data_IF_494732481452
#
_entry.id   IF_494732481452
#
_cell.length_a   1.000
_cell.length_b   1.000
_cell.length_c   1.000
_cell.angle_alpha   90.00
_cell.angle_beta   90.00
_cell.angle_gamma   90.00
#
_symmetry.space_group_name_H-M   'P 1'
#
loop_
_entity.id
_entity.type
_entity.pdbx_description
1 polymer ?
#
# COMPACT_ATOMS: atom_id res chain seq x y z
N UNK A 1 -21.19 9.94 -8.64
CA UNK A 1 -20.10 9.63 -9.56
C UNK A 1 -19.80 8.40 -8.72
N UNK A 2 -19.42 7.03 -9.93
CA UNK A 2 -18.88 5.58 -9.43
C UNK A 2 -17.20 6.92 -8.64
N UNK A 3 -16.70 6.41 -7.36
CA UNK A 3 -15.34 7.08 -7.24
C UNK A 3 -14.07 5.61 -7.25
N UNK A 4 -14.01 6.00 -8.59
CA UNK A 4 -12.94 4.66 -8.76
C UNK A 4 -11.20 4.79 -7.92
N UNK A 5 -10.99 3.77 -6.73
CA UNK A 5 -9.71 3.81 -5.94
C UNK A 5 -8.66 2.29 -6.41
N UNK A 6 -7.97 2.46 -6.92
CA UNK A 6 -6.59 1.56 -6.97
C UNK A 6 -5.75 1.22 -5.93
N UNK A 7 -5.93 0.43 -4.96
CA UNK A 7 -5.20 0.34 -3.64
C UNK A 7 -4.00 -1.26 -4.37
N UNK A 8 -2.70 -0.51 -4.21
CA UNK A 8 -1.72 -1.24 -4.49
C UNK A 8 -0.76 -1.52 -3.37
N UNK A 9 -0.61 -2.90 -3.13
CA UNK A 9 0.49 -3.30 -1.97
C UNK A 9 1.04 -4.19 -2.81
N UNK A 10 2.63 -4.15 -2.83
CA UNK A 10 3.96 -4.48 -3.46
C UNK A 10 4.33 -5.10 -2.42
N UNK A 11 5.43 -5.99 -2.71
CA UNK A 11 6.63 -6.93 -2.02
C UNK A 11 7.51 -6.77 -2.84
N UNK A 12 8.47 -7.71 -2.38
CA UNK A 12 9.48 -7.63 -3.30
C UNK A 12 9.67 -8.33 -4.48
N UNK A 13 8.94 -9.61 -4.43
CA UNK A 13 8.88 -10.15 -6.28
C UNK A 13 7.44 -10.27 -6.35
N UNK A 14 6.45 -9.82 -5.47
CA UNK A 14 4.73 -9.56 -5.68
C UNK A 14 4.38 -8.16 -5.52
N UNK A 15 3.00 -8.13 -6.78
CA UNK A 15 2.18 -7.52 -6.43
C UNK A 15 0.71 -7.40 -6.13
N UNK A 16 0.31 -6.79 -5.48
CA UNK A 16 -1.13 -7.04 -5.19
C UNK A 16 -2.72 -5.94 -5.45
N UNK A 17 -3.68 -5.77 -5.95
CA UNK A 17 -4.12 -4.61 -6.26
C UNK A 17 -5.13 -4.93 -5.85
N UNK A 18 -6.72 -3.78 -5.36
CA UNK A 18 -7.93 -4.25 -5.67
C UNK A 18 -8.52 -2.97 -6.12
N UNK A 19 -9.35 -2.76 -7.19
CA UNK A 19 -9.91 -1.60 -7.18
C UNK A 19 -11.62 -1.53 -6.74
N UNK A 20 -11.54 -0.39 -6.21
CA UNK A 20 -13.26 -0.10 -5.38
C UNK A 20 -13.86 1.04 -6.14
N UNK A 21 -14.94 0.89 -5.71
CA UNK A 21 -15.72 1.94 -5.77
C UNK A 21 -16.10 2.31 -4.16
N UNK A 22 -15.59 4.45 -4.47
CA UNK A 22 -15.56 4.23 -2.81
C UNK A 22 -16.73 4.75 -2.60
N UNK A 23 -17.53 5.01 -2.90
CA UNK A 23 -19.04 5.59 -2.19
C UNK A 23 -19.50 4.62 -1.76
N UNK A 24 -19.57 2.97 -1.98
CA UNK A 24 -19.83 2.20 -1.53
C UNK A 24 -18.86 1.18 -1.05
N UNK A 25 -17.89 1.08 -0.96
CA UNK A 25 -16.59 0.77 -0.47
C UNK A 25 -16.75 -0.97 -1.23
N UNK A 26 -17.00 -1.06 -2.41
CA UNK A 26 -17.21 -2.44 -2.73
C UNK A 26 -15.98 -2.64 -4.04
N UNK A 27 -15.81 -3.65 -4.15
CA UNK A 27 -14.65 -4.42 -4.99
C UNK A 27 -15.00 -4.63 -6.27
N UNK A 28 -14.92 -3.43 -7.20
CA UNK A 28 -14.83 -3.71 -8.67
C UNK A 28 -13.70 -5.28 -9.35
N UNK A 29 -12.52 -5.17 -8.68
CA UNK A 29 -11.89 -5.92 -9.25
C UNK A 29 -10.54 -6.27 -8.49
N UNK A 30 -9.70 -7.55 -8.15
CA UNK A 30 -8.63 -7.69 -7.48
C UNK A 30 -7.82 -8.47 -8.39
N UNK A 31 -6.17 -8.45 -8.00
CA UNK A 31 -5.48 -9.52 -8.63
C UNK A 31 -4.51 -9.10 -7.53
N UNK A 32 -3.51 -10.30 -8.27
CA UNK A 32 -2.49 -10.49 -7.73
C UNK A 32 -1.02 -11.48 -8.96
N UNK A 33 0.36 -10.76 -8.25
CA UNK A 33 0.83 -11.46 -9.19
C UNK A 33 2.33 -11.89 -8.08
N UNK A 34 3.07 -13.10 -8.36
CA UNK A 34 4.06 -13.66 -7.66
C UNK A 34 5.03 -13.48 -8.75
N UNK A 35 6.10 -14.05 -8.09
CA UNK A 35 7.21 -14.32 -9.02
C UNK A 35 7.78 -13.08 -10.04
N UNK A 36 6.86 -12.14 -9.70
CA UNK A 36 7.81 -10.69 -10.58
C UNK A 36 9.58 -10.16 -10.31
N UNK A 37 10.47 -10.35 -11.72
CA UNK A 37 11.86 -10.43 -11.45
C UNK A 37 12.19 -11.60 -11.43
N UNK A 38 11.79 -12.82 -11.74
CA UNK A 38 12.32 -14.11 -11.65
C UNK A 38 12.99 -14.38 -13.13
N UNK A 39 14.38 -14.62 -13.21
CA UNK A 39 14.96 -14.94 -14.60
C UNK A 39 14.23 -16.03 -15.13
N UNK A 40 13.39 -16.89 -14.63
CA UNK A 40 12.91 -18.27 -15.07
C UNK A 40 11.88 -18.19 -15.98
N UNK A 41 11.14 -16.67 -16.11
CA UNK A 41 9.85 -16.09 -17.24
C UNK A 41 8.64 -16.64 -16.44
N UNK A 42 8.46 -17.35 -15.58
CA UNK A 42 7.33 -17.53 -15.05
C UNK A 42 6.66 -17.27 -14.05
N UNK A 43 6.17 -16.02 -14.24
CA UNK A 43 5.31 -14.99 -13.36
C UNK A 43 3.73 -15.45 -12.88
N UNK A 44 3.37 -15.79 -12.09
CA UNK A 44 1.67 -15.81 -12.36
C UNK A 44 0.62 -14.83 -12.04
N UNK A 45 0.08 -14.35 -12.53
CA UNK A 45 -0.93 -13.33 -12.43
C UNK A 45 -2.35 -13.80 -12.09
N UNK A 46 -2.75 -13.75 -10.83
CA UNK A 46 -4.00 -14.65 -10.84
C UNK A 46 -5.46 -12.75 -10.43
N UNK A 47 -6.52 -13.05 -11.37
CA UNK A 47 -7.08 -11.83 -11.36
C UNK A 47 -8.94 -11.94 -11.31
N UNK A 48 -9.48 -11.20 -11.05
CA UNK A 48 -11.09 -11.42 -11.00
C UNK A 48 -11.79 -9.88 -11.12
N UNK A 49 -12.89 -10.01 -11.86
CA UNK A 49 -13.11 -8.74 -12.08
C UNK A 49 -14.70 -8.49 -11.78
N UNK A 50 -15.75 -8.14 -11.05
CA UNK A 50 -16.54 -8.39 -10.38
C UNK A 50 -16.34 -9.84 -9.69
N UNK A 51 -17.66 -10.03 -10.04
CA UNK A 51 -18.26 -11.84 -9.97
C UNK A 51 -17.98 -12.46 -10.64
N UNK A 52 -16.74 -12.05 -11.77
CA UNK A 52 -16.69 -13.49 -12.79
C UNK A 52 -15.84 -14.18 -11.99
N UNK A 53 -15.58 -15.28 -12.56
CA UNK A 53 -14.72 -16.54 -12.19
C UNK A 53 -13.19 -16.01 -12.24
N UNK A 54 -12.60 -16.33 -11.05
CA UNK A 54 -10.84 -16.17 -11.22
C UNK A 54 -10.18 -16.48 -12.28
N UNK A 55 -9.14 -15.64 -13.31
CA UNK A 55 -8.72 -16.24 -14.46
C UNK A 55 -7.15 -16.08 -13.67
N UNK A 56 -6.26 -17.48 -14.08
CA UNK A 56 -5.02 -17.10 -13.94
C UNK A 56 -3.58 -17.61 -15.23
N UNK A 57 -2.95 -16.70 -15.38
CA UNK A 57 -2.35 -16.69 -16.48
C UNK A 57 -0.81 -16.83 -15.97
N UNK A 58 0.31 -17.21 -16.80
CA UNK A 58 1.49 -17.60 -16.94
C UNK A 58 1.99 -16.61 -17.87
N UNK A 59 3.25 -15.47 -17.31
CA UNK A 59 3.41 -14.77 -18.22
C UNK A 59 4.98 -14.38 -17.90
N UNK A 60 5.67 -13.50 -18.52
CA UNK A 60 7.05 -13.03 -18.14
C UNK A 60 6.76 -11.51 -17.52
N UNK A 61 7.15 -11.37 -16.35
CA UNK A 61 6.90 -9.76 -15.70
C UNK A 61 8.04 -10.13 -14.93
N UNK A 62 9.24 -9.18 -15.92
CA UNK A 62 10.52 -8.58 -15.67
C UNK A 62 11.00 -7.65 -14.47
N UNK A 63 9.63 -6.96 -13.87
CA UNK A 63 10.00 -5.92 -12.87
C UNK A 63 8.02 -5.35 -13.04
N UNK A 64 7.90 -4.73 -11.79
CA UNK A 64 6.88 -4.53 -11.36
C UNK A 64 6.53 -3.24 -11.97
N UNK A 65 7.10 -2.47 -13.23
CA UNK A 65 6.46 -1.80 -14.11
C UNK A 65 5.52 -2.86 -14.90
N UNK A 66 6.35 -3.45 -15.43
CA UNK A 66 5.59 -4.17 -16.69
C UNK A 66 4.29 -5.26 -15.95
N UNK A 67 4.53 -5.64 -14.52
CA UNK A 67 3.39 -5.99 -13.26
C UNK A 67 2.26 -5.05 -13.85
N UNK A 68 2.51 -3.64 -13.28
CA UNK A 68 1.07 -2.40 -13.30
C UNK A 68 0.79 -2.45 -14.68
N UNK A 69 1.77 -2.33 -15.51
CA UNK A 69 0.75 -2.11 -17.00
C UNK A 69 -0.05 -3.37 -17.58
N UNK A 70 0.51 -4.47 -17.19
CA UNK A 70 -0.51 -5.74 -17.36
C UNK A 70 -1.37 -5.94 -16.30
N UNK A 71 -1.49 -5.56 -15.07
CA UNK A 71 -3.14 -5.26 -14.64
C UNK A 71 -3.37 -4.03 -14.75
N UNK A 72 -3.19 -2.88 -15.16
CA UNK A 72 -4.04 -1.85 -15.84
C UNK A 72 -4.35 -2.39 -17.07
N UNK A 73 -4.22 -2.66 -17.89
CA UNK A 73 -4.76 -4.04 -18.86
C UNK A 73 -5.95 -4.79 -19.20
N UNK A 74 -5.55 -5.53 -18.06
CA UNK A 74 -6.64 -6.37 -17.16
C UNK A 74 -7.98 -5.01 -16.79
N UNK A 75 -7.43 -4.29 -15.97
CA UNK A 75 -8.49 -3.19 -15.71
C UNK A 75 -9.35 -2.34 -16.37
N UNK A 76 -8.71 -2.28 -17.87
CA UNK A 76 -9.13 -1.53 -18.74
C UNK A 76 -9.98 -2.37 -19.73
N UNK A 77 -9.28 -3.66 -20.19
CA UNK A 77 -9.97 -4.23 -21.37
C UNK A 77 -11.11 -4.33 -21.41
N UNK A 78 -12.16 -4.72 -22.38
CA UNK A 78 -13.50 -5.03 -22.65
C UNK A 78 -14.20 -5.96 -21.50
N UNK A 79 -15.05 -5.44 -21.37
CA UNK A 79 -15.83 -6.14 -19.87
C UNK A 79 -15.30 -5.97 -18.65
N UNK A 80 -13.82 -5.26 -18.81
CA UNK A 80 -13.03 -4.36 -17.29
C UNK A 80 -14.13 -3.43 -16.58
N UNK A 81 -13.72 -2.97 -14.98
CA UNK A 81 -14.31 -2.01 -14.54
C UNK A 81 -14.06 -0.77 -14.66
N UNK A 82 -13.32 -0.51 -15.26
CA UNK A 82 -12.58 0.52 -16.11
C UNK A 82 -12.52 0.91 -17.67
N UNK A 83 -13.34 2.13 -18.27
CA UNK A 83 -13.20 2.21 -19.95
C UNK A 83 -12.10 3.13 -19.89
N UNK A 84 -11.43 3.42 -19.14
CA UNK A 84 -9.71 3.92 -19.43
C UNK A 84 -9.01 4.02 -18.32
N UNK A 85 -7.88 4.24 -18.11
CA UNK A 85 -6.73 4.67 -17.22
C UNK A 85 -7.17 5.89 -16.47
N UNK A 86 -7.81 6.78 -17.55
CA UNK A 86 -8.37 8.01 -16.88
C UNK A 86 -9.37 7.79 -16.02
N UNK A 87 -10.42 6.91 -15.59
CA UNK A 87 -11.00 6.26 -14.73
C UNK A 87 -10.75 6.37 -13.54
N UNK A 88 -9.23 6.29 -13.29
CA UNK A 88 -8.87 6.19 -12.07
C UNK A 88 -8.64 7.72 -11.50
N UNK A 89 -9.22 7.59 -10.21
CA UNK A 89 -9.34 8.98 -9.25
C UNK A 89 -8.71 9.20 -8.22
N UNK A 90 -7.90 7.96 -7.93
CA UNK A 90 -6.63 8.07 -7.26
C UNK A 90 -6.00 6.44 -6.86
N UNK A 91 -4.61 6.85 -6.74
CA UNK A 91 -4.06 5.25 -6.55
C UNK A 91 -3.59 5.59 -5.12
N UNK A 92 -3.83 4.40 -4.52
CA UNK A 92 -3.57 4.14 -2.71
C UNK A 92 -2.01 2.96 -2.85
N UNK A 93 -1.33 3.37 -1.91
CA UNK A 93 -0.19 2.78 -1.70
C UNK A 93 0.24 2.43 -0.02
N UNK A 94 -0.11 0.94 0.17
CA UNK A 94 0.06 0.64 1.64
C UNK A 94 2.08 1.02 2.08
N UNK A 95 2.72 2.38 2.18
CA UNK A 95 3.72 3.21 2.36
C UNK A 95 4.11 2.23 3.71
N UNK A 96 5.60 2.25 3.92
CA UNK A 96 6.22 1.52 4.89
C UNK A 96 7.02 2.79 5.93
N UNK A 97 7.85 3.40 5.50
CA UNK A 97 8.37 4.08 5.97
C UNK A 97 8.73 6.11 4.65
N UNK A 98 8.96 6.74 5.73
CA UNK A 98 9.45 7.78 5.40
C UNK A 98 9.74 8.65 6.64
N UNK A 99 11.27 9.31 6.11
CA UNK A 99 11.50 10.26 7.70
C UNK A 99 10.30 11.11 8.03
N UNK A 100 10.18 11.17 9.49
CA UNK A 100 8.95 12.03 9.80
C UNK A 100 7.83 11.62 9.26
N UNK A 101 7.70 11.69 8.19
CA UNK A 101 6.26 11.15 7.65
C UNK A 101 4.99 10.09 8.40
N UNK A 102 3.99 10.36 8.77
CA UNK A 102 3.08 9.37 9.40
C UNK A 102 1.72 9.90 8.87
N UNK A 103 0.62 8.87 8.55
CA UNK A 103 -0.56 8.81 8.30
C UNK A 103 -0.82 8.65 6.77
N UNK A 104 -1.89 9.57 5.98
CA UNK A 104 -1.92 9.22 5.12
C UNK A 104 -1.91 10.89 3.90
N UNK A 105 -1.06 10.61 3.07
CA UNK A 105 -0.25 11.86 2.62
C UNK A 105 -0.40 11.46 0.89
N UNK A 106 -0.29 12.62 -0.12
CA UNK A 106 0.01 12.69 -1.15
C UNK A 106 1.66 12.49 -1.72
N UNK A 107 1.75 11.29 -2.39
CA UNK A 107 3.21 11.15 -3.01
C UNK A 107 3.69 12.02 -3.92
N UNK A 108 4.56 13.05 -3.28
CA UNK A 108 4.75 14.20 -4.16
C UNK A 108 6.27 13.86 -4.42
N UNK A 109 7.16 14.73 -5.35
CA UNK A 109 8.68 14.50 -5.34
C UNK A 109 9.06 14.18 -3.70
N UNK A 110 8.59 15.48 -2.92
CA UNK A 110 9.51 16.48 -1.43
C UNK A 110 9.17 14.90 -0.55
N UNK A 111 7.97 13.81 -0.81
CA UNK A 111 7.73 12.72 0.18
C UNK A 111 8.44 11.35 -0.30
N UNK A 112 8.91 11.68 -1.87
CA UNK A 112 9.43 10.62 -2.67
C UNK A 112 10.68 10.20 -1.83
N UNK A 113 11.51 12.17 -2.33
CA UNK A 113 12.77 11.35 -1.49
C UNK A 113 13.06 11.46 -0.42
N UNK A 114 11.92 11.16 0.39
CA UNK A 114 11.92 10.98 1.56
C UNK A 114 12.23 9.99 2.14
N UNK A 115 11.02 8.85 1.33
CA UNK A 115 11.53 7.60 1.25
C UNK A 115 12.48 7.00 0.54
N UNK A 116 13.51 7.73 -0.81
CA UNK A 116 14.65 7.48 -1.03
C UNK A 116 15.99 7.57 0.15
N UNK A 117 15.65 8.74 0.53
CA UNK A 117 16.65 8.49 2.29
C UNK A 117 16.91 7.14 2.92
N UNK A 118 15.53 6.75 3.07
CA UNK A 118 15.45 5.73 4.45
C UNK A 118 15.62 4.28 3.49
N UNK A 119 16.20 4.05 2.23
CA UNK A 119 16.67 3.08 1.43
C UNK A 119 17.44 2.26 2.16
N UNK A 120 18.58 2.30 2.95
CA UNK A 120 19.31 1.76 3.97
C UNK A 120 18.66 1.22 4.87
N UNK A 121 17.53 1.55 5.50
CA UNK A 121 16.39 1.40 6.31
C UNK A 121 15.92 0.06 6.39
N UNK A 122 14.98 0.33 4.98
CA UNK A 122 14.08 -0.40 4.44
C UNK A 122 14.43 -0.91 2.76
N UNK A 123 15.77 -1.29 2.98
CA UNK A 123 16.08 -2.22 1.70
C UNK A 123 14.82 -2.77 1.03
N UNK A 124 14.64 -3.67 1.76
CA UNK A 124 13.30 -4.62 1.22
C UNK A 124 12.26 -4.12 -0.03
N UNK A 125 11.70 -2.80 0.78
CA UNK A 125 10.32 -2.49 0.42
C UNK A 125 10.55 -1.00 -0.33
N UNK A 126 11.45 0.15 0.00
CA UNK A 126 11.35 1.47 -0.47
C UNK A 126 11.43 1.33 -2.02
N UNK A 127 12.70 0.70 -1.99
CA UNK A 127 12.85 0.97 -3.47
C UNK A 127 11.80 0.28 -4.36
N UNK A 128 10.97 -0.95 -4.25
CA UNK A 128 9.97 -1.49 -5.10
C UNK A 128 9.07 -0.45 -4.64
N UNK A 129 8.67 0.36 -3.61
CA UNK A 129 7.31 1.02 -3.66
C UNK A 129 7.64 2.48 -4.55
N UNK A 130 8.90 3.05 -4.66
CA UNK A 130 8.88 4.36 -5.01
C UNK A 130 9.05 4.16 -6.92
N UNK A 131 9.57 2.81 -7.04
CA UNK A 131 9.41 2.69 -8.29
C UNK A 131 8.10 2.52 -9.52
N UNK A 132 6.94 1.98 -8.10
CA UNK A 132 5.73 1.49 -8.89
C UNK A 132 4.87 3.25 -8.51
N UNK A 133 5.65 3.78 -7.70
CA UNK A 133 4.31 5.24 -7.37
C UNK A 133 4.81 5.97 -8.99
N UNK A 134 5.98 6.07 -9.29
CA UNK A 134 6.76 6.60 -10.36
C UNK A 134 6.61 5.96 -11.87
N UNK A 135 5.68 4.88 -11.37
CA UNK A 135 5.02 4.16 -12.79
C UNK A 135 4.12 3.90 -13.37
N UNK A 136 2.92 4.21 -11.81
CA UNK A 136 2.04 4.93 -11.88
C UNK A 136 1.98 6.12 -12.26
N UNK A 137 2.40 6.85 -11.71
CA UNK A 137 3.08 8.96 -12.01
C UNK A 137 2.69 8.72 -13.90
N UNK A 138 3.73 7.69 -14.49
CA UNK A 138 3.92 7.86 -15.84
C UNK A 138 2.28 7.57 -16.78
N UNK A 139 1.94 5.86 -16.13
CA UNK A 139 0.88 5.68 -16.60
C UNK A 139 -0.81 6.05 -16.23
N UNK A 140 -0.93 6.58 -15.42
CA UNK A 140 -1.85 7.50 -14.53
C UNK A 140 -1.80 8.40 -14.27
N UNK A 141 -1.27 9.31 -14.85
CA UNK A 141 -0.51 10.69 -14.55
C UNK A 141 -1.88 12.19 -13.68
N UNK A 142 -2.99 11.63 -14.10
CA UNK A 142 -4.26 12.29 -13.58
C UNK A 142 -4.72 12.34 -12.24
N UNK A 143 -4.23 11.12 -11.58
CA UNK A 143 -4.91 9.91 -11.00
C UNK A 143 -3.68 10.69 -9.70
N UNK A 144 -3.78 11.16 -8.73
CA UNK A 144 -3.06 11.39 -7.37
C UNK A 144 -2.99 9.78 -6.60
N UNK A 145 -1.25 9.82 -6.13
CA UNK A 145 -1.13 9.22 -5.68
C UNK A 145 -0.94 9.09 -4.16
N UNK A 146 -1.36 8.48 -3.25
CA UNK A 146 -1.59 8.61 -2.29
C UNK A 146 -1.07 7.37 -1.38
N UNK A 147 -0.05 7.73 -0.40
CA UNK A 147 0.80 6.77 0.65
C UNK A 147 -0.15 6.81 2.24
N UNK A 148 -0.23 5.46 2.53
CA UNK A 148 -0.92 5.46 4.15
C UNK A 148 0.51 4.78 4.98
N UNK A 149 1.55 5.64 5.44
CA UNK A 149 2.41 5.51 6.16
C UNK A 149 2.16 4.36 7.58
N UNK A 150 2.50 3.36 7.77
CA UNK A 150 1.84 2.26 8.75
C UNK A 150 2.40 2.60 9.97
N UNK A 151 3.31 3.72 10.34
CA UNK A 151 3.54 3.57 11.67
C UNK A 151 2.29 4.97 12.01
N UNK A 152 1.24 5.41 11.22
CA UNK A 152 0.36 6.51 11.86
C UNK A 152 -0.33 6.26 12.53
N UNK A 153 -1.14 4.87 13.25
CA UNK A 153 -1.90 4.64 14.12
C UNK A 153 -1.06 4.46 15.46
N UNK A 154 -0.23 4.14 15.57
CA UNK A 154 0.91 4.24 16.97
C UNK A 154 1.83 5.81 17.15
N UNK A 155 1.93 6.46 15.95
CA UNK A 155 1.84 8.06 16.35
C UNK A 155 1.25 8.82 17.44
N UNK A 156 -0.32 8.26 17.23
CA UNK A 156 -1.15 9.09 18.65
C UNK A 156 -0.52 8.56 19.92
N UNK A 157 0.22 7.34 20.26
CA UNK A 157 0.92 7.23 21.26
C UNK A 157 1.90 8.57 22.00
N UNK A 158 1.86 8.42 23.50
CA UNK A 158 2.01 9.54 24.33
C UNK A 158 3.69 9.24 23.72
N UNK A 159 4.48 10.61 23.85
CA UNK A 159 6.37 10.65 23.62
C UNK A 159 6.71 9.19 24.19
N UNK A 160 6.25 9.63 25.44
CA UNK A 160 7.40 8.82 26.59
C UNK A 160 7.13 6.94 26.33
N UNK A 161 6.20 7.18 25.25
CA UNK A 161 5.63 5.22 24.57
C UNK A 161 6.67 5.06 23.48
N UNK A 162 6.81 6.24 22.88
CA UNK A 162 7.48 6.21 22.01
C UNK A 162 9.25 6.25 21.23
N UNK A 163 9.82 7.01 22.79
CA UNK A 163 10.93 6.99 23.26
C UNK A 163 11.61 5.78 23.72
N UNK A 164 12.58 5.59 23.45
CA UNK A 164 13.78 4.28 24.13
C UNK A 164 14.71 4.92 24.87
N UNK A 165 15.54 4.81 25.63
CA UNK A 165 16.19 5.19 26.54
C UNK A 165 17.67 4.85 26.68
N UNK A 166 18.18 5.83 25.45
CA UNK A 166 19.14 6.22 24.61
C UNK A 166 19.42 8.06 25.05
N UNK A 167 20.41 8.14 24.68
CA UNK A 167 20.42 9.66 24.60
C UNK A 167 19.91 10.41 23.26
N UNK A 168 19.21 11.10 24.34
CA UNK A 168 17.89 12.21 23.64
C UNK A 168 18.72 12.52 22.12
N UNK A 169 19.79 13.26 22.13
CA UNK A 169 20.50 13.54 20.91
C UNK A 169 20.57 12.80 19.80
N UNK A 170 20.50 11.42 19.88
CA UNK A 170 20.31 10.69 18.76
C UNK A 170 18.35 10.27 18.29
N UNK A 171 17.87 11.00 18.83
CA UNK A 171 16.32 10.76 18.22
C UNK A 171 16.08 12.04 17.52
N UNK A 172 17.12 12.98 18.30
CA UNK A 172 17.03 14.53 17.30
C UNK A 172 17.43 14.11 16.38
N UNK A 173 18.78 13.73 16.28
CA UNK A 173 19.89 13.98 14.88
C UNK A 173 19.43 12.96 13.97
N UNK A 174 19.10 11.20 14.11
CA UNK A 174 18.49 10.34 13.89
C UNK A 174 17.13 9.82 13.42
N UNK A 175 16.20 10.45 14.20
CA UNK A 175 14.79 9.85 14.27
C UNK A 175 14.88 8.61 15.11
N UNK A 176 15.74 8.23 15.89
CA UNK A 176 15.74 6.85 16.72
C UNK A 176 14.73 6.56 17.65
N UNK A 177 13.96 6.22 17.41
CA UNK A 177 12.47 5.81 18.02
C UNK A 177 11.58 5.01 17.57
N UNK A 178 10.87 4.56 18.70
CA UNK A 178 9.66 3.07 18.55
C UNK A 178 8.62 3.73 17.35
N UNK A 179 8.54 3.44 16.34
CA UNK A 179 7.77 3.97 15.47
C UNK A 179 6.08 3.18 15.87
N UNK A 180 6.51 1.94 15.84
CA UNK A 180 5.27 0.34 15.63
C UNK A 180 5.00 0.43 14.12
N UNK A 181 4.49 -0.66 14.08
CA UNK A 181 4.40 -1.80 12.30
C UNK A 181 3.03 -2.32 12.46
N UNK A 182 2.29 -2.52 11.41
CA UNK A 182 1.01 -2.85 11.14
C UNK A 182 0.04 -1.74 11.57
N UNK A 183 0.14 -0.97 11.48
CA UNK A 183 -0.81 -0.18 11.69
C UNK A 183 -2.16 0.36 11.40
N UNK A 184 -2.10 0.11 10.13
CA UNK A 184 -3.42 0.17 9.44
C UNK A 184 -4.38 -1.40 9.64
N UNK A 185 -3.68 -2.13 10.07
CA UNK A 185 -3.92 -3.90 10.40
C UNK A 185 -4.86 -3.27 12.39
N UNK A 186 -3.76 -2.66 12.96
CA UNK A 186 -4.44 -2.60 14.35
C UNK A 186 -5.25 -1.87 14.56
N UNK A 187 -5.44 -0.48 13.49
CA UNK A 187 -6.42 0.57 13.45
C UNK A 187 -7.64 -0.52 13.87
N UNK A 188 -7.74 -1.04 12.25
CA UNK A 188 -8.88 -1.48 11.65
C UNK A 188 -9.53 -2.48 12.49
N UNK A 189 -8.66 -3.14 13.01
CA UNK A 189 -9.17 -3.97 14.75
C UNK A 189 -9.77 -3.39 15.30
N UNK A 190 -9.03 -1.88 16.03
CA UNK A 190 -9.52 -1.21 16.97
C UNK A 190 -10.53 -0.61 16.90
N UNK A 191 -10.85 -0.07 15.63
CA UNK A 191 -12.16 0.65 14.79
C UNK A 191 -13.52 -0.40 15.06
N UNK A 192 -13.21 -1.46 14.41
CA UNK A 192 -14.09 -2.44 14.37
C UNK A 192 -14.74 -2.99 15.27
N UNK A 193 -13.80 -3.35 16.74
CA UNK A 193 -14.52 -3.61 17.96
C UNK A 193 -15.11 -2.35 18.67
N UNK A 194 -15.18 -1.56 18.65
CA UNK A 194 -15.63 -0.44 18.97
C UNK A 194 -16.99 -0.51 17.97
N UNK A 195 -17.26 -0.62 16.92
CA UNK A 195 -18.61 -0.73 16.07
C UNK A 195 -18.92 -2.06 16.92
N UNK A 196 -18.54 -3.07 16.62
CA UNK A 196 -19.23 -4.15 17.11
C UNK A 196 -20.07 -4.25 18.31
N UNK A 197 -19.40 -3.44 19.79
CA UNK A 197 -19.92 -3.25 20.54
C UNK A 197 -20.37 -2.24 20.79
N UNK A 198 -20.26 -1.44 19.95
CA UNK A 198 -21.51 0.07 20.23
C UNK A 198 -20.55 1.05 21.62
N UNK A 199 -19.30 0.72 21.86
CA UNK A 199 -18.59 1.76 23.17
C UNK A 199 -17.03 1.79 22.39
N UNK A 200 -16.75 3.28 22.73
CA UNK A 200 -15.49 3.70 22.19
C UNK A 200 -14.43 3.85 23.74
N UNK A 201 -15.32 3.36 24.64
CA UNK A 201 -14.48 3.32 25.98
C UNK A 201 -14.39 2.11 26.70
N UNK A 202 -13.71 0.95 25.19
CA UNK A 202 -13.40 -0.47 25.96
C UNK A 202 -11.95 -0.26 25.91
N UNK A 203 -11.45 -1.13 26.43
CA UNK A 203 -10.31 -1.96 26.55
C UNK A 203 -9.88 -2.99 26.29
N UNK A 204 -9.25 -2.94 24.97
CA UNK A 204 -8.77 -4.22 24.55
C UNK A 204 -7.59 -4.25 23.86
N UNK A 205 -7.20 -5.61 23.82
CA UNK A 205 -5.83 -5.77 23.28
C UNK A 205 -5.46 -6.60 21.99
N UNK A 206 -4.98 -6.04 20.94
CA UNK A 206 -5.08 -6.48 19.33
C UNK A 206 -3.31 -7.37 19.26
N UNK A 207 -3.94 -8.55 18.89
CA UNK A 207 -2.35 -9.38 18.65
C UNK A 207 -2.53 -9.32 17.14
N UNK A 208 -1.46 -8.96 16.75
CA UNK A 208 -1.20 -8.80 15.37
C UNK A 208 -0.21 -10.12 15.19
N UNK A 209 -0.69 -11.38 14.59
CA UNK A 209 0.67 -12.69 14.62
C UNK A 209 0.83 -13.57 13.33
N UNK A 210 1.74 -13.38 12.91
CA UNK A 210 1.93 -14.38 11.57
C UNK A 210 3.68 -14.01 11.29
N UNK A 211 3.91 -14.72 9.55
CA UNK A 211 5.10 -14.60 9.37
C UNK A 211 5.39 -13.43 9.13
N UNK A 212 5.79 -12.07 9.37
CA UNK A 212 5.91 -10.69 8.48
C UNK A 212 7.09 -10.41 8.43
#
# INVERSE_FOLDING_TARGET
SAMKILVSNLGSTTFKYKLFDMPTASVLARGGMDRIGDDGGESVHKYQLGDAEEVELTLDLPDHGVAIEEALRCLTMIGGPLGSVTDLEAVGFKTVHARSITGVVELDEDVIGRMEDFFRLAPAHNPAYVAAIREFARLAPAAPRVGCFEPAFHGQAPLRRQLYAIPQKWEQEYGIRRYGFHGASHRYAAEKVIELEGTSTLRHVNCHLGGS
#
